data_IF_460313917029
#
_entry.id   IF_460313917029
#
_cell.length_a   1.000
_cell.length_b   1.000
_cell.length_c   1.000
_cell.angle_alpha   90.00
_cell.angle_beta   90.00
_cell.angle_gamma   90.00
#
_symmetry.space_group_name_H-M   'P 1'
#
loop_
_entity.id
_entity.type
_entity.pdbx_description
1 polymer ?
#
# COMPACT_ATOMS: atom_id res chain seq x y z
N UNK A 1 3.91 -18.06 -40.19
CA UNK A 1 2.97 -17.93 -39.49
C UNK A 1 2.36 -18.16 -37.96
N UNK A 2 2.89 -17.79 -36.65
CA UNK A 2 3.19 -17.62 -35.32
C UNK A 2 1.90 -17.95 -34.67
N UNK A 3 1.63 -18.81 -34.19
CA UNK A 3 0.35 -18.88 -33.05
C UNK A 3 1.06 -18.28 -31.29
N UNK A 4 0.44 -17.29 -31.51
CA UNK A 4 0.51 -17.39 -30.38
C UNK A 4 -1.05 -18.08 -29.14
N UNK A 5 -0.10 -18.75 -28.38
CA UNK A 5 -1.04 -19.23 -27.46
C UNK A 5 -1.36 -18.55 -25.92
N UNK A 6 -2.08 -17.84 -26.11
CA UNK A 6 -2.82 -16.77 -24.85
C UNK A 6 -3.56 -17.76 -23.87
N UNK A 7 -2.75 -18.31 -22.85
CA UNK A 7 -3.18 -19.26 -21.61
C UNK A 7 -4.15 -18.19 -20.70
N UNK A 8 -4.95 -18.31 -21.30
CA UNK A 8 -6.84 -17.53 -20.34
C UNK A 8 -6.02 -18.49 -18.95
N UNK A 9 -6.61 -17.92 -17.99
CA UNK A 9 -6.37 -18.42 -16.35
C UNK A 9 -7.93 -18.80 -15.92
N UNK A 10 -8.67 -19.60 -16.62
CA UNK A 10 -9.70 -19.94 -16.48
C UNK A 10 -9.72 -20.73 -14.72
N UNK A 11 -9.95 -19.98 -13.91
CA UNK A 11 -10.49 -20.25 -12.64
C UNK A 11 -11.76 -21.14 -12.57
N UNK A 12 -12.67 -22.42 -12.58
CA UNK A 12 -13.51 -23.01 -12.20
C UNK A 12 -13.62 -22.85 -10.69
N UNK A 13 -14.51 -22.06 -10.47
CA UNK A 13 -15.59 -22.31 -9.34
C UNK A 13 -16.95 -22.29 -9.33
N UNK A 14 -16.76 -24.00 -8.74
CA UNK A 14 -17.79 -24.75 -9.04
C UNK A 14 -18.91 -24.55 -7.84
N UNK A 15 -20.44 -24.36 -7.74
CA UNK A 15 -21.48 -23.99 -6.92
C UNK A 15 -21.76 -22.12 -6.77
N UNK A 16 -22.66 -21.78 -7.21
CA UNK A 16 -23.58 -20.62 -7.25
C UNK A 16 -23.46 -20.35 -5.47
N UNK A 17 -22.25 -19.85 -5.05
CA UNK A 17 -22.64 -19.13 -3.32
C UNK A 17 -22.33 -17.73 -4.01
N UNK A 18 -23.06 -16.81 -3.03
CA UNK A 18 -23.18 -15.30 -3.08
C UNK A 18 -21.02 -14.82 -3.49
N UNK A 19 -21.21 -14.45 -5.26
CA UNK A 19 -19.65 -14.09 -5.83
C UNK A 19 -19.67 -12.69 -4.74
N UNK A 20 -19.85 -12.54 -3.25
CA UNK A 20 -19.33 -11.35 -3.11
C UNK A 20 -17.06 -11.06 -3.85
N UNK A 21 -17.45 -10.01 -4.87
CA UNK A 21 -16.44 -9.66 -5.34
C UNK A 21 -15.34 -9.13 -4.29
N UNK A 22 -14.71 -10.02 -4.15
CA UNK A 22 -13.41 -9.87 -3.10
C UNK A 22 -12.05 -8.30 -3.49
N UNK A 23 -12.81 -7.42 -2.94
CA UNK A 23 -12.08 -6.18 -3.27
C UNK A 23 -10.35 -6.66 -2.75
N UNK A 24 -9.53 -6.02 -3.45
CA UNK A 24 -8.08 -6.80 -2.86
C UNK A 24 -7.55 -5.15 -2.91
N UNK A 25 -6.98 -4.86 -2.27
CA UNK A 25 -5.97 -3.74 -1.91
C UNK A 25 -4.54 -3.99 -1.39
N UNK A 26 -3.64 -3.33 -2.34
CA UNK A 26 -2.38 -3.47 -2.83
C UNK A 26 -1.59 -2.78 -1.30
N UNK A 27 -0.32 -3.12 -0.67
CA UNK A 27 0.21 -2.39 0.24
C UNK A 27 1.54 -2.51 -0.15
N UNK A 28 2.15 -1.54 -0.70
CA UNK A 28 4.04 -1.81 -1.58
C UNK A 28 4.61 -1.20 0.16
N UNK A 29 5.68 -1.89 0.20
CA UNK A 29 6.60 -1.45 1.15
C UNK A 29 8.01 -1.55 0.52
N UNK A 30 8.89 -0.15 0.33
CA UNK A 30 10.05 -0.15 0.25
C UNK A 30 10.93 -0.57 1.42
N UNK A 31 11.52 -1.51 1.52
CA UNK A 31 12.57 -1.13 2.89
C UNK A 31 13.21 0.10 3.01
N UNK A 32 13.86 0.47 3.94
CA UNK A 32 15.00 1.00 4.59
C UNK A 32 16.37 0.72 3.45
N UNK A 33 17.04 1.33 3.13
CA UNK A 33 18.41 0.44 2.29
C UNK A 33 19.51 1.00 2.92
N UNK A 34 19.52 1.81 3.84
CA UNK A 34 20.56 2.29 4.79
C UNK A 34 20.30 3.24 6.23
N UNK A 35 20.99 3.30 7.25
CA UNK A 35 20.38 3.87 8.37
C UNK A 35 19.64 5.52 8.30
N UNK A 36 19.96 5.57 6.89
CA UNK A 36 19.58 7.20 6.90
C UNK A 36 18.32 7.39 6.34
N UNK A 37 18.10 6.25 5.51
CA UNK A 37 16.71 6.35 5.12
C UNK A 37 15.41 5.92 5.81
N UNK A 38 14.39 6.44 6.00
CA UNK A 38 13.30 5.83 6.39
C UNK A 38 12.51 4.90 5.89
N UNK A 39 12.77 4.22 4.94
CA UNK A 39 11.64 3.68 3.77
C UNK A 39 10.66 4.49 3.21
N UNK A 40 9.65 3.68 2.51
CA UNK A 40 8.48 3.79 2.30
C UNK A 40 7.29 3.08 2.12
N UNK A 41 5.57 3.30 1.93
CA UNK A 41 5.19 2.68 2.13
C UNK A 41 3.61 3.41 1.35
N UNK A 42 3.29 2.76 0.53
CA UNK A 42 1.91 2.89 -0.09
C UNK A 42 0.81 2.15 0.10
N UNK A 43 -0.57 2.49 -0.63
CA UNK A 43 -1.24 1.46 -0.95
C UNK A 43 -1.95 1.59 -2.07
N UNK A 44 -2.94 0.53 -2.78
CA UNK A 44 -3.42 1.11 -4.39
C UNK A 44 -4.77 -0.15 -3.47
N UNK A 45 -5.78 0.90 -4.17
CA UNK A 45 -7.48 -0.05 -4.42
C UNK A 45 -7.83 -0.59 -5.34
N UNK A 46 -8.79 -1.37 -5.23
CA UNK A 46 -9.18 -2.45 -6.52
C UNK A 46 -9.03 -0.79 -7.81
N UNK A 47 -9.98 0.17 -7.32
CA UNK A 47 -10.07 1.42 -8.39
C UNK A 47 -9.06 2.29 -9.71
N UNK A 48 -8.19 1.82 -8.95
CA UNK A 48 -6.79 2.35 -9.64
C UNK A 48 -6.59 3.23 -8.32
N UNK A 49 -7.21 3.78 -7.64
CA UNK A 49 -7.15 5.13 -6.40
C UNK A 49 -5.43 4.43 -5.61
N UNK A 50 -4.57 5.12 -5.69
CA UNK A 50 -3.24 5.25 -5.42
C UNK A 50 -2.66 6.09 -4.60
N UNK A 51 -2.42 5.74 -2.92
CA UNK A 51 -2.50 6.56 -1.67
C UNK A 51 -0.76 6.32 -2.11
N UNK A 52 -0.27 7.42 -2.01
CA UNK A 52 1.62 7.45 -1.76
C UNK A 52 1.66 8.97 -1.22
N UNK A 53 2.60 8.86 -0.43
CA UNK A 53 2.54 10.45 0.27
C UNK A 53 4.44 10.37 1.08
N UNK A 54 5.23 11.11 -0.20
CA UNK A 54 6.15 12.08 -0.01
C UNK A 54 6.23 13.32 0.38
N UNK A 55 7.33 13.31 0.85
CA UNK A 55 8.44 14.83 1.20
C UNK A 55 8.68 15.24 0.20
N UNK A 56 8.01 16.63 -0.86
CA UNK A 56 8.50 17.20 -1.88
C UNK A 56 10.19 17.41 -1.95
N UNK A 57 10.65 17.82 -0.61
CA UNK A 57 12.02 17.99 -0.46
C UNK A 57 12.95 16.81 -0.14
N UNK A 58 13.72 15.78 -0.05
CA UNK A 58 14.67 14.83 0.37
C UNK A 58 15.14 15.63 1.78
N UNK A 59 14.72 14.95 2.99
CA UNK A 59 14.89 15.44 4.61
C UNK A 59 16.52 14.49 4.51
N UNK A 60 17.29 15.48 5.25
CA UNK A 60 18.83 14.97 5.36
C UNK A 60 18.62 14.43 6.91
N UNK A 61 17.85 15.01 7.58
CA UNK A 61 18.03 14.74 9.35
C UNK A 61 16.62 15.08 9.85
N UNK A 62 16.28 14.44 11.08
CA UNK A 62 15.02 14.16 11.89
C UNK A 62 14.33 15.62 12.09
N UNK A 63 15.10 16.68 11.68
CA UNK A 63 14.60 17.71 13.05
C UNK A 63 13.79 18.48 11.22
N UNK A 64 14.55 18.66 10.43
CA UNK A 64 14.07 18.84 8.76
C UNK A 64 12.75 18.26 8.85
N UNK A 65 12.66 16.78 8.94
CA UNK A 65 11.73 15.72 8.87
C UNK A 65 10.55 16.05 9.71
N UNK A 66 10.64 16.82 10.81
CA UNK A 66 9.58 16.87 11.79
C UNK A 66 9.07 17.85 11.52
N UNK A 67 10.37 19.29 11.12
CA UNK A 67 9.55 20.58 10.38
C UNK A 67 8.69 20.60 9.60
N UNK A 68 8.72 19.37 8.39
CA UNK A 68 7.79 19.13 7.49
C UNK A 68 7.91 20.42 6.23
N UNK A 69 7.55 19.62 5.33
CA UNK A 69 7.83 20.25 3.78
C UNK A 69 6.55 20.55 3.15
N UNK A 70 6.52 20.20 2.02
CA UNK A 70 5.42 20.18 1.00
C UNK A 70 4.76 18.62 0.85
N UNK A 71 3.98 18.05 0.64
CA UNK A 71 3.80 16.71 0.46
C UNK A 71 4.35 16.64 -1.32
N UNK A 72 4.59 15.74 -1.90
CA UNK A 72 4.60 15.03 -3.43
C UNK A 72 3.76 13.71 -3.33
N UNK A 73 2.84 13.30 -4.13
CA UNK A 73 2.11 12.00 -3.93
C UNK A 73 2.34 11.95 -5.64
N UNK A 74 1.99 10.32 -5.79
CA UNK A 74 1.92 9.91 -7.22
C UNK A 74 0.78 9.70 -7.41
N UNK A 75 -0.08 9.20 -8.64
CA UNK A 75 -1.52 8.65 -9.23
C UNK A 75 -1.14 7.56 -9.17
N UNK A 76 -0.16 6.75 -9.66
CA UNK A 76 0.08 5.27 -9.47
C UNK A 76 1.25 5.13 -9.31
N UNK A 77 1.64 3.55 -8.85
CA UNK A 77 2.33 2.53 -8.21
C UNK A 77 3.82 2.86 -9.66
N UNK A 78 3.19 2.53 -10.92
CA UNK A 78 4.17 2.85 -11.89
C UNK A 78 4.98 4.12 -11.70
N UNK A 79 4.33 5.29 -12.08
CA UNK A 79 4.88 6.78 -11.72
C UNK A 79 5.83 6.97 -10.24
N UNK A 80 5.36 6.44 -9.43
CA UNK A 80 6.28 6.20 -8.65
C UNK A 80 7.34 5.36 -8.62
N UNK A 81 7.19 3.63 -8.77
CA UNK A 81 8.37 3.85 -9.47
C UNK A 81 9.66 4.52 -10.62
N UNK A 82 9.11 4.70 -11.59
CA UNK A 82 9.51 5.75 -12.63
C UNK A 82 10.67 6.96 -11.76
N UNK A 83 9.66 7.21 -10.64
CA UNK A 83 10.65 8.52 -10.00
C UNK A 83 11.31 7.93 -8.43
N UNK A 84 11.31 6.77 -8.35
CA UNK A 84 12.24 6.24 -7.42
C UNK A 84 13.05 5.23 -7.89
N UNK A 85 13.23 5.37 -9.17
CA UNK A 85 13.97 3.97 -9.93
C UNK A 85 14.19 2.61 -8.89
N UNK A 86 12.87 2.51 -8.36
CA UNK A 86 12.93 0.74 -7.42
C UNK A 86 11.59 0.66 -7.32
N UNK A 87 11.55 -0.69 -7.52
CA UNK A 87 10.23 -1.59 -6.80
C UNK A 87 10.26 -1.63 -5.45
N UNK A 88 8.99 -2.10 -4.94
CA UNK A 88 8.80 -2.24 -3.39
C UNK A 88 9.49 -3.56 -3.77
N UNK A 89 10.08 -3.61 -2.14
CA UNK A 89 10.61 -4.95 -1.45
C UNK A 89 9.41 -5.73 -1.24
N UNK A 90 8.67 -5.55 -0.53
CA UNK A 90 7.23 -6.26 -0.44
C UNK A 90 6.53 -6.07 -1.07
N UNK A 91 5.05 -6.69 -0.98
CA UNK A 91 3.69 -6.11 -1.78
C UNK A 91 3.34 -6.90 -0.99
N UNK A 92 1.87 -6.42 -0.43
CA UNK A 92 0.70 -7.35 0.61
C UNK A 92 -0.21 -7.13 -0.20
N UNK A 93 -1.05 -8.00 -0.29
CA UNK A 93 -2.66 -8.37 -0.47
C UNK A 93 -3.33 -8.14 0.89
N UNK A 94 -4.39 -7.43 0.98
CA UNK A 94 -5.68 -7.41 2.04
C UNK A 94 -6.66 -7.46 1.05
N UNK A 95 -7.51 -8.11 1.89
CA UNK A 95 -9.34 -8.47 1.45
C UNK A 95 -9.67 -8.26 2.62
N UNK A 96 -11.43 -7.88 2.58
CA UNK A 96 -11.80 -7.60 3.52
C UNK A 96 -11.97 -5.86 3.69
N UNK A 97 -11.35 -4.86 3.25
CA UNK A 97 -11.13 -3.50 3.75
C UNK A 97 -12.62 -2.85 2.68
N UNK A 98 -12.77 -2.29 3.91
CA UNK A 98 -13.75 -0.93 2.96
C UNK A 98 -13.43 0.30 2.23
N UNK A 99 -13.20 -0.13 1.32
CA UNK A 99 -12.38 0.95 0.14
C UNK A 99 -13.22 2.15 -0.05
N UNK A 100 -14.58 2.04 0.02
CA UNK A 100 -15.42 3.19 0.19
C UNK A 100 -15.01 4.26 1.10
N UNK A 101 -15.02 4.08 2.62
CA UNK A 101 -14.75 4.34 3.58
C UNK A 101 -13.35 5.32 3.26
N UNK A 102 -12.03 4.71 2.86
CA UNK A 102 -11.01 4.85 2.82
C UNK A 102 -10.67 6.00 1.57
N UNK A 103 -11.66 5.68 0.20
CA UNK A 103 -11.76 6.70 -0.54
C UNK A 103 -12.09 8.12 0.20
N UNK A 104 -13.29 8.07 0.56
CA UNK A 104 -14.09 8.98 1.49
C UNK A 104 -13.33 10.33 2.07
N UNK A 105 -12.40 9.07 3.18
CA UNK A 105 -11.36 9.75 3.81
C UNK A 105 -10.13 10.40 3.16
N UNK A 106 -9.90 9.24 2.30
CA UNK A 106 -8.57 10.00 1.39
C UNK A 106 -9.05 11.50 0.82
N UNK A 107 -9.83 11.55 0.10
CA UNK A 107 -10.37 12.83 -0.30
C UNK A 107 -10.63 13.99 0.54
N UNK A 108 -11.01 13.59 1.31
CA UNK A 108 -11.20 14.34 2.42
C UNK A 108 -9.92 14.91 2.92
N UNK A 109 -8.60 14.38 3.14
CA UNK A 109 -7.58 14.50 3.69
C UNK A 109 -6.92 15.46 2.70
N UNK A 110 -6.91 14.83 1.04
CA UNK A 110 -6.33 16.10 -0.11
C UNK A 110 -7.08 17.24 0.20
N UNK A 111 -7.92 17.40 0.64
CA UNK A 111 -8.69 18.86 0.54
C UNK A 111 -8.03 19.69 1.68
N UNK A 112 -7.14 19.00 2.61
CA UNK A 112 -6.71 19.68 3.55
C UNK A 112 -5.23 19.84 3.32
N UNK A 113 -4.37 20.37 4.07
CA UNK A 113 -2.80 20.72 4.01
C UNK A 113 -2.10 19.83 3.39
N UNK A 114 -1.74 19.55 2.30
CA UNK A 114 -0.64 18.82 1.51
C UNK A 114 0.58 19.05 1.98
N UNK A 115 1.01 18.75 3.54
CA UNK A 115 2.18 19.16 4.19
C UNK A 115 2.49 17.46 4.67
N UNK A 116 3.90 17.16 4.62
CA UNK A 116 4.46 16.34 4.80
C UNK A 116 5.05 16.52 6.22
N UNK A 117 5.42 15.85 7.43
CA UNK A 117 6.08 15.64 8.29
C UNK A 117 5.84 14.17 9.08
N UNK A 118 7.61 13.70 9.54
CA UNK A 118 7.80 12.56 9.54
C UNK A 118 6.68 11.94 10.76
N UNK A 119 5.93 13.13 11.84
CA UNK A 119 5.47 12.44 12.88
C UNK A 119 3.96 11.83 12.99
N UNK A 120 3.47 13.06 11.93
CA UNK A 120 1.96 13.06 11.88
C UNK A 120 1.25 12.64 10.33
N UNK A 121 2.25 13.03 9.80
CA UNK A 121 1.45 13.44 8.22
C UNK A 121 2.61 12.31 7.02
N UNK A 122 3.18 11.52 7.60
CA UNK A 122 4.05 10.67 6.68
C UNK A 122 3.35 9.64 6.09
N UNK A 123 4.24 8.73 5.09
CA UNK A 123 3.27 8.02 4.48
C UNK A 123 3.23 6.64 4.97
N UNK A 124 3.44 5.84 5.94
CA UNK A 124 3.17 5.50 7.13
C UNK A 124 2.32 5.74 8.10
N UNK A 125 2.18 6.98 7.92
CA UNK A 125 1.06 7.75 9.27
C UNK A 125 -0.49 7.44 8.17
N UNK A 126 -0.22 7.79 7.25
CA UNK A 126 -1.35 7.81 5.86
C UNK A 126 -1.98 6.60 5.32
N UNK A 127 -1.28 5.71 4.84
CA UNK A 127 -0.98 4.13 4.91
C UNK A 127 -2.17 3.70 6.45
N UNK A 128 -1.91 3.82 7.33
CA UNK A 128 -2.42 3.19 8.76
C UNK A 128 -3.42 4.28 8.69
N UNK A 129 -3.76 5.20 8.96
CA UNK A 129 -5.38 5.93 8.86
C UNK A 129 -6.10 5.49 7.62
N UNK A 130 -5.82 5.32 6.25
CA UNK A 130 -6.58 4.32 5.51
C UNK A 130 -6.69 3.00 5.87
N UNK A 131 -6.44 1.93 6.52
CA UNK A 131 -5.88 0.88 6.87
C UNK A 131 -7.31 1.20 8.22
N UNK A 132 -7.17 1.80 9.19
CA UNK A 132 -8.04 1.83 10.24
C UNK A 132 -9.75 2.00 9.40
N UNK A 133 -9.73 3.24 8.91
CA UNK A 133 -10.83 3.75 7.72
C UNK A 133 -11.31 2.06 7.08
N UNK A 134 -10.74 1.50 6.56
CA UNK A 134 -11.01 -0.10 6.22
C UNK A 134 -11.43 -0.82 6.62
N UNK A 135 -10.61 -1.18 7.92
CA UNK A 135 -11.40 -1.82 9.41
C UNK A 135 -10.91 -1.79 10.35
N UNK A 136 -11.78 -1.99 11.55
CA UNK A 136 -11.90 -1.48 12.64
C UNK A 136 -10.74 -2.63 13.55
N UNK A 137 -10.21 -3.55 12.88
CA UNK A 137 -9.07 -4.33 13.16
C UNK A 137 -7.39 -3.70 13.36
N UNK A 138 -7.50 -2.65 13.06
CA UNK A 138 -6.51 -1.53 12.58
C UNK A 138 -6.78 -0.72 13.70
N UNK A 139 -7.82 -0.18 14.28
CA UNK A 139 -8.17 0.67 15.11
C UNK A 139 -7.46 0.55 16.14
N UNK A 140 -6.68 0.93 17.13
CA UNK A 140 -6.49 1.32 18.35
C UNK A 140 -5.16 0.05 18.58
N UNK A 141 -4.66 0.31 17.51
CA UNK A 141 -3.23 -0.34 17.61
C UNK A 141 -2.19 0.65 17.07
N UNK A 142 -2.53 1.91 17.70
CA UNK A 142 -1.38 2.80 17.57
C UNK A 142 0.11 2.64 18.30
N UNK A 143 1.36 2.99 17.33
CA UNK A 143 2.44 2.42 18.04
C UNK A 143 3.12 4.12 17.73
N UNK A 144 3.45 4.86 18.88
CA UNK A 144 4.21 6.30 19.37
C UNK A 144 4.38 6.49 18.00
N UNK A 145 5.50 5.79 17.22
CA UNK A 145 5.82 6.15 15.64
C UNK A 145 5.03 5.00 14.74
N UNK A 146 4.27 5.49 14.00
CA UNK A 146 4.15 4.82 12.65
C UNK A 146 4.85 4.55 11.34
N UNK A 147 6.25 3.67 11.33
CA UNK A 147 6.98 3.53 10.59
C UNK A 147 6.38 2.76 9.17
N UNK A 148 7.21 3.21 8.15
CA UNK A 148 6.60 1.81 7.13
C UNK A 148 6.74 0.51 7.36
N UNK A 149 7.63 -0.13 8.49
CA UNK A 149 8.09 -1.19 8.19
C UNK A 149 6.91 -1.95 9.68
N UNK A 150 7.07 -0.81 10.42
CA UNK A 150 5.70 -0.89 11.25
C UNK A 150 4.57 -1.49 11.02
N UNK A 151 4.03 -0.12 9.94
CA UNK A 151 2.80 -0.97 9.40
C UNK A 151 3.11 -2.28 8.26
N UNK A 152 3.81 -2.21 7.85
CA UNK A 152 3.86 -3.30 7.12
C UNK A 152 3.56 -4.66 8.15
N UNK A 153 4.59 -4.56 9.69
CA UNK A 153 4.13 -5.50 10.33
C UNK A 153 2.74 -5.80 10.54
N UNK A 154 2.10 -4.83 11.06
CA UNK A 154 0.48 -4.76 11.02
C UNK A 154 -0.33 -5.66 10.06
N UNK A 155 -0.02 -5.14 8.60
CA UNK A 155 -0.41 -5.88 7.52
C UNK A 155 -0.11 -7.35 7.65
N UNK A 156 1.03 -7.26 8.15
CA UNK A 156 1.56 -9.26 7.82
C UNK A 156 0.63 -9.65 8.92
N UNK A 157 0.53 -8.93 10.36
CA UNK A 157 -0.71 -9.70 11.37
C UNK A 157 -2.29 -10.34 10.75
N UNK A 158 -2.64 -8.79 10.11
CA UNK A 158 -3.92 -8.87 9.92
C UNK A 158 -3.73 -9.67 8.66
N UNK A 159 -3.33 -9.76 7.95
CA UNK A 159 -2.97 -11.17 6.79
C UNK A 159 -3.01 -12.64 7.25
N UNK A 160 -1.86 -12.50 7.84
CA UNK A 160 -1.91 -14.04 9.37
C UNK A 160 -3.07 -14.78 9.81
N UNK A 161 -3.70 -13.44 10.71
CA UNK A 161 -4.71 -13.85 11.64
C UNK A 161 -5.92 -14.16 10.33
N UNK A 162 -6.09 -13.36 9.88
CA UNK A 162 -7.81 -13.68 9.08
C UNK A 162 -7.89 -14.84 8.32
N UNK A 163 -6.94 -15.83 8.39
CA UNK A 163 -6.46 -17.13 7.80
C UNK A 163 -6.89 -17.16 5.92
N UNK A 164 -6.94 -16.00 5.96
CA UNK A 164 -7.46 -15.78 4.24
C UNK A 164 -6.94 -16.74 3.77
N UNK A 165 -8.11 -17.77 2.92
CA UNK A 165 -7.17 -19.09 2.39
C UNK A 165 -6.21 -18.39 1.56
N UNK A 166 -5.06 -19.07 2.00
CA UNK A 166 -3.69 -18.43 1.17
C UNK A 166 -4.29 -17.92 -0.02
N UNK A 167 -3.80 -16.50 -0.58
CA UNK A 167 -4.24 -16.71 -2.45
C UNK A 167 -2.93 -16.82 -2.36
N UNK A 168 -2.10 -17.97 -2.83
CA UNK A 168 -0.70 -18.13 -3.25
C UNK A 168 -0.57 -17.31 -4.66
N UNK A 169 -0.30 -16.47 -4.86
CA UNK A 169 -0.08 -15.39 -6.09
C UNK A 169 1.27 -16.17 -6.56
N UNK A 170 1.54 -17.32 -6.85
CA UNK A 170 2.92 -17.93 -7.54
C UNK A 170 3.36 -17.09 -8.23
N UNK A 171 4.69 -16.10 -8.17
CA UNK A 171 5.32 -15.38 -8.71
C UNK A 171 5.85 -16.47 -9.92
N UNK A 172 4.76 -16.13 -11.21
CA UNK A 172 5.20 -16.61 -12.48
C UNK A 172 6.64 -15.96 -13.18
N UNK A 173 7.57 -16.95 -12.85
CA UNK A 173 8.91 -16.28 -13.48
C UNK A 173 9.08 -16.28 -14.92
N UNK A 174 9.06 -15.55 -16.20
CA UNK A 174 8.92 -15.63 -17.21
C UNK A 174 9.88 -17.09 -17.49
N UNK A 175 10.08 -18.11 -18.31
CA UNK A 175 10.64 -19.11 -18.89
C UNK A 175 11.29 -18.43 -20.46
N UNK A 176 12.36 -17.77 -19.52
CA UNK A 176 13.44 -17.52 -21.24
C UNK A 176 13.31 -18.53 -22.03
N UNK A 177 13.11 -19.25 -23.07
CA UNK A 177 13.39 -19.68 -23.62
C UNK A 177 14.45 -19.13 -24.99
#
# INVERSE_FOLDING_TARGET
MKIHHEVEHKVILTKQKDYRVIMVVKVFLWKSSSKKSFGHISMELEDGTYISWWPETRMEDLVQAAIGTNAKWFESLNAEINHNQASPTETFYLLGLNEGNIKVWFQGYLSGSCKWDIMTRSCAAIVYHALCEGADFFAGKATDIVTPEGVAELVRRYTTDKKVDKVVVSSCKPKIK
#
